data_IF_778272650286
#
_entry.id   IF_778272650286
#
_cell.length_a   1.000
_cell.length_b   1.000
_cell.length_c   1.000
_cell.angle_alpha   90.00
_cell.angle_beta   90.00
_cell.angle_gamma   90.00
#
_symmetry.space_group_name_H-M   'P 1'
#
loop_
_entity.id
_entity.type
_entity.pdbx_description
1 polymer ?
#
# COMPACT_ATOMS: atom_id res chain seq x y z
N UNK A 1 -4.24 3.43 -5.37
CA UNK A 1 -5.81 3.54 -4.79
C UNK A 1 -5.75 2.24 -4.49
N UNK A 2 -6.39 1.74 -3.33
CA UNK A 2 -6.96 0.36 -3.15
C UNK A 2 -8.78 0.15 -3.60
N UNK A 3 -8.93 -0.38 -4.32
CA UNK A 3 -10.46 -0.39 -4.83
C UNK A 3 -11.13 -0.80 -3.50
N UNK A 4 -12.62 -0.55 -3.81
CA UNK A 4 -13.52 -0.79 -2.57
C UNK A 4 -13.58 -2.88 -2.34
N UNK A 5 -13.82 -3.50 -3.35
CA UNK A 5 -13.55 -4.38 -3.58
C UNK A 5 -12.46 -5.25 -2.65
N UNK A 6 -10.97 -4.92 -3.10
CA UNK A 6 -9.48 -5.39 -2.10
C UNK A 6 -10.05 -5.07 -0.81
N UNK A 7 -10.97 -4.06 -0.65
CA UNK A 7 -10.59 -3.26 0.43
C UNK A 7 -11.75 -4.01 1.62
N UNK A 8 -12.95 -4.55 1.17
CA UNK A 8 -13.66 -5.01 1.85
C UNK A 8 -12.94 -6.48 1.82
N UNK A 9 -12.52 -7.20 0.94
CA UNK A 9 -11.36 -8.30 1.12
C UNK A 9 -10.26 -8.05 2.40
N UNK A 10 -9.83 -7.23 2.94
CA UNK A 10 -8.86 -6.77 3.57
C UNK A 10 -9.76 -6.84 4.71
N UNK A 11 -11.10 -6.53 5.04
CA UNK A 11 -11.81 -6.64 6.36
C UNK A 11 -11.97 -7.66 6.48
N UNK A 12 -12.24 -8.71 5.96
CA UNK A 12 -12.99 -9.84 6.18
C UNK A 12 -11.68 -10.88 6.72
N UNK A 13 -10.41 -10.49 5.85
CA UNK A 13 -9.39 -11.80 6.03
C UNK A 13 -8.36 -10.74 6.45
N UNK A 14 -7.68 -11.09 8.11
CA UNK A 14 -6.59 -11.04 8.49
C UNK A 14 -5.22 -10.84 7.54
N UNK A 15 -5.44 -12.32 7.09
CA UNK A 15 -4.23 -13.00 6.05
C UNK A 15 -4.40 -12.07 4.77
N UNK A 16 -5.17 -11.96 3.87
CA UNK A 16 -5.41 -11.10 2.79
C UNK A 16 -5.17 -9.47 3.00
N UNK A 17 -5.46 -8.91 4.49
CA UNK A 17 -4.67 -7.78 4.97
C UNK A 17 -2.94 -7.59 5.03
N UNK A 18 -2.52 -8.58 5.73
CA UNK A 18 -1.07 -8.78 6.02
C UNK A 18 -0.64 -9.08 4.14
N UNK A 19 -0.83 -9.94 3.49
CA UNK A 19 -0.42 -10.32 2.26
C UNK A 19 -0.42 -8.69 1.25
N UNK A 20 -1.72 -8.43 1.56
CA UNK A 20 -1.77 -6.57 0.63
C UNK A 20 -0.90 -5.29 1.85
N UNK A 21 -0.93 -5.86 2.64
CA UNK A 21 0.34 -4.39 3.40
C UNK A 21 1.79 -4.88 2.96
N UNK A 22 2.53 -5.83 2.98
CA UNK A 22 3.44 -6.63 2.67
C UNK A 22 3.64 -6.67 1.10
N UNK A 23 2.91 -6.34 0.24
CA UNK A 23 3.00 -6.31 -0.94
C UNK A 23 2.85 -4.84 -1.80
N UNK A 24 2.31 -3.69 -1.29
CA UNK A 24 2.34 -2.53 -0.97
C UNK A 24 4.04 -1.97 -0.72
N UNK A 25 4.34 -2.29 0.50
CA UNK A 25 5.65 -1.82 0.93
C UNK A 25 6.97 -2.36 0.13
N UNK A 26 6.56 -3.68 -0.38
CA UNK A 26 7.30 -4.33 -1.86
C UNK A 26 7.91 -3.64 -2.83
N UNK A 27 6.61 -3.07 -3.29
CA UNK A 27 5.99 -2.28 -4.61
C UNK A 27 6.28 -0.76 -4.31
N UNK A 28 6.62 0.07 -2.83
CA UNK A 28 7.12 0.79 -2.70
C UNK A 28 8.87 0.65 -2.83
N UNK A 29 9.10 -0.26 -2.09
CA UNK A 29 10.78 0.31 -2.08
C UNK A 29 11.37 -0.30 -3.31
N UNK A 30 10.85 -0.73 -4.38
CA UNK A 30 10.85 -1.15 -5.96
C UNK A 30 11.38 -0.02 -6.07
N UNK A 31 9.97 0.75 -6.22
CA UNK A 31 9.51 1.71 -7.06
C UNK A 31 10.41 3.34 -6.24
N UNK A 32 10.90 2.99 -5.49
CA UNK A 32 11.87 4.33 -4.48
C UNK A 32 13.13 3.73 -5.44
N UNK A 33 13.68 2.29 -5.33
CA UNK A 33 14.81 1.81 -6.25
C UNK A 33 15.05 2.59 -7.35
N UNK A 34 14.12 1.97 -8.27
CA UNK A 34 13.62 2.65 -9.24
C UNK A 34 14.07 4.09 -9.61
N UNK A 35 13.46 4.54 -8.73
CA UNK A 35 13.97 6.66 -8.50
C UNK A 35 15.50 7.14 -8.29
N UNK A 36 15.59 6.00 -7.54
CA UNK A 36 17.40 6.20 -6.70
C UNK A 36 17.84 5.93 -8.05
N UNK A 37 18.30 4.66 -9.11
CA UNK A 37 18.32 4.20 -10.04
C UNK A 37 18.85 4.68 -11.23
N UNK A 38 17.34 5.19 -11.47
CA UNK A 38 17.25 5.31 -13.12
C UNK A 38 17.22 6.68 -13.46
N UNK A 39 17.78 7.26 -15.04
CA UNK A 39 18.07 8.28 -15.86
C UNK A 39 16.67 8.33 -16.29
N UNK A 40 15.30 8.31 -15.64
CA UNK A 40 14.44 8.51 -16.16
C UNK A 40 14.08 10.55 -16.03
N UNK A 41 13.23 10.82 -17.55
CA UNK A 41 12.70 11.80 -17.46
C UNK A 41 11.87 12.51 -16.61
N UNK A 42 12.34 13.86 -16.44
CA UNK A 42 10.91 14.46 -15.52
C UNK A 42 9.75 14.66 -15.11
N UNK A 43 8.81 13.85 -16.03
CA UNK A 43 7.80 13.70 -16.35
C UNK A 43 7.46 12.02 -16.01
N UNK A 44 8.21 10.80 -16.09
CA UNK A 44 8.12 10.12 -16.08
C UNK A 44 8.30 9.86 -14.23
N UNK A 45 9.21 10.51 -13.72
CA UNK A 45 9.59 10.78 -12.54
C UNK A 45 8.30 11.46 -11.53
N UNK A 46 8.08 12.11 -12.31
CA UNK A 46 6.90 12.59 -11.52
C UNK A 46 5.18 11.84 -11.12
N UNK A 47 5.09 11.03 -12.18
CA UNK A 47 4.30 10.01 -12.66
C UNK A 47 4.26 8.95 -11.53
N UNK A 48 5.54 8.28 -11.21
CA UNK A 48 6.05 7.58 -10.48
C UNK A 48 5.74 7.59 -9.15
N UNK A 49 6.56 8.94 -8.50
CA UNK A 49 6.28 9.50 -7.54
C UNK A 49 4.91 9.82 -6.96
N UNK A 50 3.88 10.17 -7.81
CA UNK A 50 2.50 10.12 -7.35
C UNK A 50 1.87 8.97 -7.20
N UNK A 51 2.37 8.13 -7.97
CA UNK A 51 1.91 6.55 -7.47
C UNK A 51 2.27 6.19 -6.59
N UNK A 52 3.67 6.14 -5.99
CA UNK A 52 3.96 5.66 -4.54
C UNK A 52 3.26 6.85 -3.65
N UNK A 53 3.25 8.24 -3.69
CA UNK A 53 2.45 8.86 -2.71
C UNK A 53 0.66 7.88 -2.61
N UNK A 54 0.42 7.96 -3.48
CA UNK A 54 -1.12 6.73 -3.16
C UNK A 54 -1.13 5.79 -2.55
N UNK A 55 0.45 4.73 -3.03
CA UNK A 55 0.20 3.55 -2.48
C UNK A 55 1.00 3.79 -0.75
N UNK A 56 1.10 4.80 -0.57
CA UNK A 56 1.12 5.30 0.84
C UNK A 56 0.24 5.20 1.47
N UNK A 57 -0.50 6.46 0.77
CA UNK A 57 -2.20 6.28 1.72
C UNK A 57 -3.22 5.30 1.50
N UNK A 58 -2.85 4.32 0.79
CA UNK A 58 -3.55 2.40 0.80
C UNK A 58 -3.54 2.05 1.84
N UNK A 59 -1.47 2.08 2.14
CA UNK A 59 -0.99 1.49 3.12
C UNK A 59 -1.23 2.02 4.57
N UNK A 60 -1.53 3.12 4.69
CA UNK A 60 -1.80 3.64 5.99
C UNK A 60 -3.75 3.59 6.16
N UNK A 61 -4.27 3.51 5.43
CA UNK A 61 -5.54 2.79 5.32
C UNK A 61 -5.43 1.02 6.28
N UNK A 62 -4.93 0.80 5.19
CA UNK A 62 -4.23 -0.69 5.94
C UNK A 62 -4.28 -1.00 7.45
N UNK A 63 -2.92 -0.09 7.77
CA UNK A 63 -2.76 0.01 9.06
C UNK A 63 -3.48 0.47 10.00
N UNK A 64 -4.29 1.57 9.67
CA UNK A 64 -5.67 1.31 10.41
C UNK A 64 -6.11 0.86 10.60
N UNK A 65 -6.70 -0.30 9.53
CA UNK A 65 -7.94 -1.34 9.38
C UNK A 65 -7.21 -2.55 10.50
N UNK A 66 -5.55 -2.33 10.30
CA UNK A 66 -5.14 -3.78 11.21
C UNK A 66 -5.59 -3.68 12.67
N UNK A 67 -5.03 -2.35 13.09
CA UNK A 67 -4.80 -2.11 14.10
C UNK A 67 -6.38 -2.15 14.81
N UNK A 68 -7.61 -1.29 14.04
CA UNK A 68 -8.98 -1.91 14.40
C UNK A 68 -8.95 -3.10 14.82
N UNK A 69 -8.88 -3.75 14.17
CA UNK A 69 -8.45 -5.47 14.16
C UNK A 69 -8.03 -5.81 16.01
N UNK A 70 -6.94 -5.53 15.91
CA UNK A 70 -5.59 -5.91 16.92
C UNK A 70 -6.63 -5.23 18.64
N UNK A 71 -7.13 -3.93 18.14
CA UNK A 71 -7.78 -2.86 19.16
C UNK A 71 -9.24 -3.20 19.15
N UNK A 72 -9.93 -4.59 18.84
CA UNK A 72 -11.06 -5.52 19.03
C UNK A 72 -11.18 -6.46 18.23
N UNK A 73 -10.55 -7.74 19.24
CA UNK A 73 -10.64 -9.04 19.08
C UNK A 73 -12.13 -9.00 19.10
N UNK A 74 -12.49 -9.14 18.05
CA UNK A 74 -14.32 -10.16 17.83
C UNK A 74 -13.97 -11.48 18.14
N UNK A 75 -14.91 -11.80 19.48
CA UNK A 75 -15.15 -12.68 20.50
C UNK A 75 -15.88 -13.45 19.56
#
# INVERSE_FOLDING_TARGET
MIDKFTLDECKKSAEVLEIKIRTLEHAISQSESMINESKMDAKSLTVLRRKIASSFQDLETLYLLKQEKVDRPTT
#
